data_IF_464951409160
#
_entry.id   IF_464951409160
#
_cell.length_a   1.000
_cell.length_b   1.000
_cell.length_c   1.000
_cell.angle_alpha   90.00
_cell.angle_beta   90.00
_cell.angle_gamma   90.00
#
_symmetry.space_group_name_H-M   'P 1'
#
loop_
_entity.id
_entity.type
_entity.pdbx_description
1 polymer ?
#
# COMPACT_ATOMS: atom_id res chain seq x y z
N UNK A 1 6.92 -1.84 -6.19
CA UNK A 1 6.70 -0.37 -5.79
C UNK A 1 7.49 0.34 -6.45
N UNK A 2 5.92 1.16 -7.38
CA UNK A 2 6.68 1.70 -8.22
C UNK A 2 6.14 3.20 -8.31
N UNK A 3 7.51 4.16 -7.81
CA UNK A 3 7.19 5.59 -7.76
C UNK A 3 7.20 6.75 -8.32
N UNK A 4 5.82 6.84 -9.27
CA UNK A 4 5.60 6.96 -10.69
C UNK A 4 5.33 8.99 -9.72
N UNK A 5 5.91 10.03 -10.29
CA UNK A 5 5.15 11.41 -9.80
C UNK A 5 3.87 11.44 -10.14
N UNK A 6 2.85 12.04 -10.73
CA UNK A 6 2.38 12.50 -9.18
C UNK A 6 1.80 11.51 -8.04
N UNK A 7 1.59 9.73 -8.08
CA UNK A 7 1.38 9.06 -7.62
C UNK A 7 1.84 7.93 -7.57
N UNK A 8 1.93 7.79 -5.99
CA UNK A 8 2.80 6.27 -6.00
C UNK A 8 1.63 5.12 -6.13
N UNK A 9 2.25 4.13 -6.68
CA UNK A 9 1.71 2.55 -6.65
C UNK A 9 1.73 1.45 -6.02
N UNK A 10 1.29 1.10 -5.04
CA UNK A 10 1.66 -0.55 -4.71
C UNK A 10 0.93 -1.56 -4.91
N UNK A 11 1.70 -2.44 -5.81
CA UNK A 11 1.12 -3.44 -6.44
C UNK A 11 1.30 -4.77 -5.12
N UNK A 12 0.23 -5.53 -4.96
CA UNK A 12 0.96 -6.97 -4.02
C UNK A 12 0.04 -7.77 -4.44
N UNK A 13 0.34 -8.97 -4.17
CA UNK A 13 -0.04 -10.24 -4.89
C UNK A 13 -0.63 -10.93 -3.83
N UNK A 14 -1.79 -10.99 -3.39
CA UNK A 14 -2.97 -11.62 -2.40
C UNK A 14 -3.32 -12.99 -2.82
N UNK A 15 -3.18 -14.11 -2.21
CA UNK A 15 -3.31 -15.49 -2.13
C UNK A 15 -4.37 -15.39 -1.19
N UNK A 16 -5.53 -16.08 -2.07
CA UNK A 16 -6.89 -16.12 -2.01
C UNK A 16 -7.31 -17.58 -1.70
N UNK A 17 -7.99 -17.77 -0.46
CA UNK A 17 -8.04 -18.97 0.40
C UNK A 17 -8.35 -20.33 -1.03
N UNK A 18 -8.87 -20.28 -1.95
CA UNK A 18 -9.10 -20.79 -3.08
C UNK A 18 -7.47 -21.23 -3.77
N UNK A 19 -6.66 -20.63 -3.16
CA UNK A 19 -4.69 -20.28 -3.46
C UNK A 19 -4.79 -19.77 -5.00
N UNK A 20 -5.67 -19.04 -5.33
CA UNK A 20 -5.62 -18.30 -6.35
C UNK A 20 -4.90 -16.73 -6.23
N UNK A 21 -3.74 -16.74 -6.78
CA UNK A 21 -2.88 -15.55 -6.59
C UNK A 21 -3.67 -14.33 -7.72
N UNK A 22 -4.01 -13.31 -6.79
CA UNK A 22 -5.06 -11.86 -7.18
C UNK A 22 -4.02 -10.94 -7.10
N UNK A 23 -3.67 -10.01 -8.24
CA UNK A 23 -3.03 -9.15 -8.07
C UNK A 23 -3.69 -7.64 -7.97
N UNK A 24 -3.18 -6.95 -6.59
CA UNK A 24 -4.07 -6.01 -6.21
C UNK A 24 -3.41 -4.52 -6.33
N UNK A 25 -3.80 -3.90 -7.24
CA UNK A 25 -3.09 -2.23 -7.23
C UNK A 25 -3.74 -1.34 -6.24
N UNK A 26 -2.71 -1.05 -5.56
CA UNK A 26 -3.26 0.35 -4.42
C UNK A 26 -2.44 1.61 -4.88
N UNK A 27 -3.17 2.89 -5.40
CA UNK A 27 -3.41 4.04 -5.35
C UNK A 27 -2.58 4.82 -4.05
N UNK A 28 -1.75 5.45 -3.94
CA UNK A 28 -0.74 5.93 -2.40
C UNK A 28 -1.10 7.42 -2.99
N UNK A 29 -1.19 8.31 -2.09
CA UNK A 29 0.01 9.45 -2.10
C UNK A 29 1.17 9.93 -2.46
N UNK A 30 1.31 11.06 -3.15
CA UNK A 30 2.50 11.27 -3.44
C UNK A 30 3.87 10.75 -2.31
N UNK A 31 5.15 11.13 -2.73
CA UNK A 31 6.43 10.82 -2.52
C UNK A 31 6.43 11.37 -1.20
N UNK A 32 6.24 12.27 -1.04
CA UNK A 32 6.23 13.31 0.64
C UNK A 32 5.31 12.79 1.51
N UNK A 33 3.67 12.32 1.00
CA UNK A 33 3.38 11.48 1.82
C UNK A 33 3.74 10.23 2.51
N UNK A 34 4.39 9.56 1.49
CA UNK A 34 4.72 8.17 2.06
C UNK A 34 6.12 8.36 3.04
N UNK A 35 7.07 9.50 2.70
CA UNK A 35 8.07 9.76 3.27
C UNK A 35 7.83 10.35 5.00
N UNK A 36 6.63 11.14 5.15
CA UNK A 36 6.27 11.48 6.68
C UNK A 36 5.39 10.27 7.19
N UNK A 37 4.78 9.46 6.19
CA UNK A 37 4.26 7.97 6.93
C UNK A 37 5.51 7.80 7.37
N UNK A 38 6.68 7.52 7.09
CA UNK A 38 7.62 7.02 7.06
C UNK A 38 8.00 5.70 6.78
N UNK A 39 7.39 5.75 5.34
CA UNK A 39 7.22 4.66 4.63
C UNK A 39 8.40 5.19 3.32
N UNK A 40 9.76 4.32 3.29
CA UNK A 40 10.67 4.57 2.66
C UNK A 40 11.09 3.83 1.45
N UNK A 41 11.89 3.66 0.60
CA UNK A 41 11.91 2.88 -0.31
C UNK A 41 12.87 1.27 -0.12
N UNK A 42 12.41 0.50 -0.41
CA UNK A 42 13.46 -0.64 -0.21
C UNK A 42 14.77 -0.70 -0.02
N UNK A 43 15.59 -0.10 -0.65
CA UNK A 43 16.81 0.49 -0.52
C UNK A 43 16.99 1.28 1.06
N UNK A 44 15.82 1.99 1.26
CA UNK A 44 16.65 2.54 2.65
C UNK A 44 15.53 2.00 4.23
N UNK A 45 15.00 0.42 4.11
CA UNK A 45 14.82 -0.70 4.93
C UNK A 45 13.44 -0.07 5.00
N UNK A 46 12.47 0.07 3.84
CA UNK A 46 10.94 0.26 3.21
C UNK A 46 10.40 -1.10 3.01
N UNK A 47 9.45 -1.73 2.61
CA UNK A 47 9.31 -2.89 2.19
C UNK A 47 9.97 -2.88 0.85
N UNK A 48 10.49 -4.44 0.97
CA UNK A 48 10.81 -5.58 -0.18
C UNK A 48 10.02 -6.11 -0.53
N UNK A 49 10.36 -6.89 -1.85
CA UNK A 49 9.71 -8.15 -2.79
C UNK A 49 10.10 -9.20 -1.91
N UNK A 50 8.78 -9.92 -1.00
CA UNK A 50 8.37 -10.71 -0.58
C UNK A 50 8.36 -10.74 1.17
N UNK A 51 8.45 -9.09 1.72
CA UNK A 51 7.60 -8.89 2.61
C UNK A 51 6.17 -9.27 2.79
N UNK A 52 5.68 -10.12 3.84
CA UNK A 52 4.32 -10.11 4.67
C UNK A 52 4.15 -8.80 4.90
N UNK A 53 2.84 -8.61 4.63
CA UNK A 53 2.58 -6.52 4.56
C UNK A 53 0.64 -7.19 4.95
N UNK A 54 0.43 -6.06 5.52
CA UNK A 54 -1.73 -6.45 5.30
C UNK A 54 -1.59 -5.20 5.16
N UNK A 55 -2.58 -4.91 4.34
CA UNK A 55 -2.94 -3.52 3.63
C UNK A 55 -4.28 -3.90 3.82
N UNK A 56 -4.93 -2.37 4.59
CA UNK A 56 -6.34 -1.73 4.68
C UNK A 56 -6.49 -0.27 3.86
N UNK A 57 -7.19 -0.85 2.86
CA UNK A 57 -7.52 -0.32 1.87
C UNK A 57 -8.75 0.29 1.22
N UNK A 58 -9.45 1.35 0.77
CA UNK A 58 -10.90 1.51 0.04
C UNK A 58 -10.73 0.95 -0.95
N UNK A 59 -11.54 -0.18 -1.26
CA UNK A 59 -11.66 -0.59 -2.50
C UNK A 59 -12.36 0.09 -3.56
N UNK A 60 -11.81 0.06 -4.43
CA UNK A 60 -12.63 0.46 -5.98
C UNK A 60 -13.67 0.35 -6.49
N UNK A 61 -15.15 1.20 -6.20
CA UNK A 61 -16.47 0.62 -6.50
C UNK A 61 -17.04 0.10 -7.73
N UNK A 62 -16.15 -0.05 -8.66
CA UNK A 62 -16.68 -0.76 -10.11
C UNK A 62 -15.76 -2.71 -9.79
N UNK A 63 -15.66 -2.86 -8.55
CA UNK A 63 -15.20 -3.80 -8.38
C UNK A 63 -13.90 -4.89 -9.23
N UNK A 64 -13.09 -3.57 -9.46
CA UNK A 64 -11.81 -4.45 -9.72
C UNK A 64 -10.75 -4.22 -8.54
N UNK A 65 -9.66 -5.20 -8.56
CA UNK A 65 -8.81 -4.99 -7.81
C UNK A 65 -7.79 -3.87 -7.33
N UNK A 66 -8.35 -3.11 -7.53
CA UNK A 66 -7.59 -2.00 -7.26
C UNK A 66 -8.43 -0.63 -5.79
N UNK A 67 -7.27 0.19 -5.54
CA UNK A 67 -8.40 1.15 -4.31
C UNK A 67 -7.49 1.86 -4.20
N UNK A 68 -7.86 3.03 -2.96
CA UNK A 68 -6.99 3.83 -2.05
C UNK A 68 -5.99 3.35 -0.90
N UNK A 69 -4.81 3.27 -0.55
CA UNK A 69 -4.61 2.73 0.65
C UNK A 69 -3.71 3.68 1.69
N UNK A 70 -4.94 2.76 2.88
CA UNK A 70 -4.67 3.92 4.11
C UNK A 70 -3.98 3.40 5.11
N UNK A 71 -3.69 2.19 5.06
CA UNK A 71 -2.59 1.58 6.41
C UNK A 71 -1.61 0.43 5.56
N UNK A 72 -0.75 0.14 5.92
CA UNK A 72 0.31 -0.76 5.87
C UNK A 72 0.73 -1.14 7.14
N UNK A 73 0.84 -2.40 7.55
CA UNK A 73 1.36 -3.28 8.37
C UNK A 73 1.93 -4.19 7.88
N UNK A 74 3.71 -3.76 8.50
CA UNK A 74 4.35 -5.19 8.06
C UNK A 74 4.26 -6.25 8.78
N UNK A 75 4.66 -7.70 8.81
CA UNK A 75 4.89 -8.63 9.35
C UNK A 75 5.87 -8.24 10.92
N UNK A 76 6.77 -8.00 10.69
CA UNK A 76 7.89 -7.19 11.59
C UNK A 76 6.82 -6.47 13.44
N UNK A 77 5.73 -6.06 12.79
CA UNK A 77 4.93 -4.67 13.10
C UNK A 77 5.02 -3.51 13.70
N UNK A 78 5.89 -3.27 12.37
CA UNK A 78 5.40 -1.67 11.83
C UNK A 78 4.53 -1.48 11.03
N UNK A 79 3.68 -0.24 11.18
CA UNK A 79 2.59 0.31 10.69
C UNK A 79 2.89 1.46 9.95
N UNK A 80 2.54 1.99 9.08
CA UNK A 80 2.51 2.73 7.57
C UNK A 80 0.97 3.41 7.51
N UNK A 81 1.08 4.54 8.32
CA UNK A 81 -0.77 5.20 7.84
C UNK A 81 -0.24 6.49 7.30
N UNK A 82 -1.22 5.95 5.77
CA UNK A 82 -1.01 6.69 4.55
C UNK A 82 -1.99 7.41 4.41
N UNK A 83 -2.94 6.99 4.64
CA UNK A 83 -4.19 7.95 4.73
C UNK A 83 -4.55 8.37 6.00
N UNK A 84 -4.15 10.30 6.61
CA UNK A 84 -5.22 10.64 7.39
C UNK A 84 -6.23 10.93 7.02
N UNK A 85 -7.16 10.61 7.16
CA UNK A 85 -8.77 11.29 6.56
C UNK A 85 -8.78 12.06 5.54
N UNK A 86 -9.65 11.68 4.63
CA UNK A 86 -9.90 12.20 3.52
C UNK A 86 -10.39 13.70 3.93
N UNK A 87 -11.17 13.77 4.90
CA UNK A 87 -11.18 15.04 5.73
C UNK A 87 -10.59 16.16 6.75
N UNK A 88 -9.32 15.00 6.87
CA UNK A 88 -8.49 15.44 7.86
C UNK A 88 -9.04 16.34 9.47
N UNK A 89 -9.80 15.20 10.27
CA UNK A 89 -9.82 15.23 11.70
C UNK A 89 -9.27 14.57 12.51
#
# INVERSE_FOLDING_TARGET
MEWINPHSYLTVNVKDADGKVQKWAFELGGPESLRRAGLSRADRGGMKPGDQVTVMALAAKDGSNSGFLQEIKMGDGRVFKLATDPNGQ
#
